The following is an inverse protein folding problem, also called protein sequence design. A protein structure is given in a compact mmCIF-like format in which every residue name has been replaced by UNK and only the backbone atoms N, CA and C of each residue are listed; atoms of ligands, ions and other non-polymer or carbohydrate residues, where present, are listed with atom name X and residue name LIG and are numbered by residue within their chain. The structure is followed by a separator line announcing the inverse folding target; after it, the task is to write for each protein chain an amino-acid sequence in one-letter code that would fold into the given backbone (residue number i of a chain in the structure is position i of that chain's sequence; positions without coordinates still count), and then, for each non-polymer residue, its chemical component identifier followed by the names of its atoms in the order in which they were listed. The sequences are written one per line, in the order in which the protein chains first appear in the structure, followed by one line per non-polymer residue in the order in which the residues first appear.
data_IF_833758425182
#
_entry.id   IF_833758425182
#
_cell.length_a   1.000
_cell.length_b   1.000
_cell.length_c   1.000
_cell.angle_alpha   90.00
_cell.angle_beta   90.00
_cell.angle_gamma   90.00
#
_symmetry.space_group_name_H-M   'P 1'
#
loop_
_entity.id
_entity.type
_entity.pdbx_description
1 polymer ?
#
# COMPACT_ATOMS: atom_id res chain seq x y z
N UNK A 1 6.88 -10.58 1.88
CA UNK A 1 6.28 -9.29 1.79
C UNK A 1 5.24 -8.97 1.99
N UNK A 2 4.29 -9.21 0.95
CA UNK A 2 2.72 -9.03 1.10
C UNK A 2 1.69 -9.50 2.53
N UNK A 3 1.54 -10.78 2.98
CA UNK A 3 1.16 -10.82 3.91
C UNK A 3 1.41 -9.84 5.29
N UNK A 4 3.18 -9.72 5.05
CA UNK A 4 3.79 -9.36 6.35
C UNK A 4 3.03 -7.32 6.40
N UNK A 5 2.85 -7.07 5.00
CA UNK A 5 2.71 -5.75 4.82
C UNK A 5 0.99 -5.77 4.99
N UNK A 6 0.50 -6.99 5.14
CA UNK A 6 -1.29 -6.79 5.26
C UNK A 6 -1.33 -6.83 6.82
N UNK A 7 -0.41 -7.81 7.40
CA UNK A 7 -0.83 -8.31 8.44
C UNK A 7 -0.34 -6.67 9.71
N UNK A 8 0.64 -5.98 9.21
CA UNK A 8 1.57 -5.21 9.62
C UNK A 8 0.14 -3.46 9.51
N UNK A 9 -0.72 -3.34 8.28
CA UNK A 9 -1.81 -2.73 7.82
C UNK A 9 -2.99 -3.05 9.14
N UNK A 10 -3.39 -3.82 8.87
CA UNK A 10 -4.47 -4.77 10.03
C UNK A 10 -4.31 -3.95 11.20
N UNK A 11 -3.13 -4.34 11.89
CA UNK A 11 -2.41 -3.76 13.39
C UNK A 11 -2.70 -2.51 13.60
N UNK A 12 -2.22 -1.78 12.45
CA UNK A 12 -2.44 -0.42 12.33
C UNK A 12 -3.96 0.10 12.75
N UNK A 13 -4.31 -0.20 11.84
CA UNK A 13 -6.16 0.08 11.67
C UNK A 13 -6.39 -0.21 13.16
N UNK A 14 -6.03 -1.34 13.52
CA UNK A 14 -7.18 -1.82 15.25
C UNK A 14 -6.38 -1.37 16.07
N UNK A 15 -5.16 -1.35 16.43
CA UNK A 15 -4.14 -0.92 17.63
C UNK A 15 -3.76 0.54 17.41
N UNK A 16 -3.58 1.27 16.26
CA UNK A 16 -3.05 2.29 16.30
C UNK A 16 -4.54 3.85 16.09
N UNK A 17 -5.40 2.82 15.76
CA UNK A 17 -7.12 3.55 15.01
C UNK A 17 -6.51 4.37 14.32
N UNK A 18 -5.57 3.75 13.18
CA UNK A 18 -5.32 4.50 12.06
C UNK A 18 -6.69 4.50 11.42
N UNK A 19 -7.30 5.20 11.12
CA UNK A 19 -8.43 5.94 10.10
C UNK A 19 -8.21 5.94 8.28
N UNK A 20 -8.54 5.05 8.11
CA UNK A 20 -8.47 5.00 6.57
C UNK A 20 -9.34 4.99 5.54
N UNK A 21 -9.53 6.54 4.79
CA UNK A 21 -11.03 6.86 4.47
C UNK A 21 -10.39 6.76 2.80
N UNK A 22 -9.41 6.84 2.26
CA UNK A 22 -9.14 6.40 1.12
C UNK A 22 -8.23 4.60 0.74
N UNK A 23 -8.80 4.22 -0.30
CA UNK A 23 -8.13 2.95 -0.43
C UNK A 23 -6.49 3.35 -1.23
N UNK A 24 -6.19 4.73 -2.00
CA UNK A 24 -4.96 4.79 -1.59
C UNK A 24 -3.99 5.05 -0.60
N UNK A 25 -3.90 5.61 0.43
CA UNK A 25 -3.49 5.70 1.59
C UNK A 25 -3.43 4.24 2.08
N UNK A 26 -3.93 3.14 1.93
CA UNK A 26 -3.50 1.87 2.21
C UNK A 26 -2.96 1.39 1.61
N UNK A 27 -2.67 1.05 0.14
CA UNK A 27 -2.37 0.82 -1.01
C UNK A 27 -0.75 1.43 -0.66
N UNK A 28 -0.43 2.71 -0.71
CA UNK A 28 0.78 3.47 -0.27
C UNK A 28 1.83 2.85 0.59
N UNK A 29 1.00 2.41 2.36
CA UNK A 29 1.57 2.20 3.23
C UNK A 29 2.26 0.96 2.87
N UNK A 30 0.99 -0.26 2.84
CA UNK A 30 1.65 -1.66 2.16
C UNK A 30 2.77 -1.47 1.11
N UNK A 31 2.91 -0.69 0.26
CA UNK A 31 4.37 -0.37 -0.80
C UNK A 31 5.19 -0.02 0.18
N UNK A 32 5.38 0.44 0.36
CA UNK A 32 6.17 1.28 1.57
C UNK A 32 6.48 0.37 2.75
N UNK A 33 5.95 -0.70 3.50
CA UNK A 33 6.57 -1.51 4.04
C UNK A 33 7.29 -2.68 3.08
N UNK A 34 6.72 -2.84 1.88
CA UNK A 34 7.34 -3.95 1.28
C UNK A 34 9.00 -2.84 0.76
N UNK A 35 8.74 -2.40 0.43
CA UNK A 35 10.20 -1.88 0.35
C UNK A 35 10.77 -1.81 1.37
N UNK A 36 10.19 -1.60 3.00
CA UNK A 36 10.86 -1.56 3.97
C UNK A 36 11.76 -2.94 4.24
N UNK A 37 11.11 -4.24 4.13
CA UNK A 37 10.96 -5.22 3.79
C UNK A 37 11.91 -5.65 3.09
N UNK A 38 12.42 -5.13 1.51
CA UNK A 38 13.15 -5.42 0.63
C UNK A 38 14.57 -4.82 0.93
N UNK A 39 14.84 -4.34 2.15
CA UNK A 39 16.38 -4.16 2.54
C UNK A 39 16.33 -5.19 3.25
N UNK A 40 15.77 -6.14 3.93
CA UNK A 40 16.14 -7.06 4.83
C UNK A 40 16.47 -8.59 3.75
N UNK A 41 16.42 -8.19 2.51
CA UNK A 41 16.54 -9.89 1.50
C UNK A 41 18.08 -9.49 1.58
N UNK A 42 18.50 -11.00 1.40
CA UNK A 42 19.84 -11.50 1.41
C UNK A 42 20.62 -10.75 0.07
N UNK A 43 19.57 -11.06 -0.90
CA UNK A 43 20.22 -11.04 -2.19
C UNK A 43 19.73 -9.91 -2.96
N UNK A 44 20.28 -9.04 -3.82
CA UNK A 44 20.63 -7.81 -4.31
C UNK A 44 19.24 -7.86 -4.87
N UNK A 45 19.32 -8.61 -6.42
CA UNK A 45 18.25 -9.16 -7.23
C UNK A 45 16.79 -9.05 -6.49
N UNK A 46 16.71 -9.96 -5.43
CA UNK A 46 15.15 -10.09 -4.97
C UNK A 46 14.81 -8.61 -3.85
N UNK A 47 15.93 -8.28 -3.39
CA UNK A 47 15.59 -6.70 -2.99
C UNK A 47 14.46 -5.69 -4.42
N UNK A 48 15.53 -5.77 -5.20
CA UNK A 48 15.54 -4.71 -6.71
C UNK A 48 13.92 -5.71 -7.24
N UNK A 49 13.85 -6.77 -7.33
CA UNK A 49 12.54 -7.03 -7.38
C UNK A 49 11.45 -6.89 -6.44
N UNK A 50 11.29 -6.57 -5.26
CA UNK A 50 10.46 -6.21 -4.52
C UNK A 50 9.97 -4.85 -4.36
N UNK A 51 11.42 -3.67 -4.69
CA UNK A 51 10.79 -2.23 -4.55
C UNK A 51 9.69 -1.96 -6.01
N UNK A 52 10.72 -2.85 -7.68
CA UNK A 52 10.06 -2.50 -8.60
C UNK A 52 8.62 -2.53 -8.58
N UNK A 53 7.89 -4.52 -7.96
CA UNK A 53 6.93 -4.43 -7.39
C UNK A 53 6.00 -3.77 -6.56
N UNK A 54 7.05 -3.11 -5.73
CA UNK A 54 6.20 -2.02 -5.13
C UNK A 54 5.53 -0.76 -6.08
N UNK A 55 6.55 -0.40 -6.73
CA UNK A 55 6.16 1.01 -7.57
C UNK A 55 5.16 0.62 -8.48
N UNK A 56 4.88 -1.01 -8.82
CA UNK A 56 4.16 -1.64 -9.88
C UNK A 56 2.82 -1.33 -9.50
N UNK A 57 2.56 -1.90 -8.28
CA UNK A 57 1.42 -2.10 -7.36
C UNK A 57 1.07 -0.15 -7.84
N UNK A 58 2.37 0.55 -6.63
CA UNK A 58 1.26 1.86 -6.53
C UNK A 58 1.22 2.61 -7.80
N UNK A 59 1.48 2.24 -8.95
CA UNK A 59 1.26 3.13 -10.01
C UNK A 59 0.01 2.20 -10.70
N UNK A 60 -0.41 1.25 -10.52
CA UNK A 60 -1.65 0.39 -11.27
C UNK A 60 -2.61 1.12 -10.51
N UNK A 61 -2.66 1.21 -9.10
CA UNK A 61 -3.50 1.47 -8.14
C UNK A 61 -3.89 2.85 -8.92
N UNK A 62 -2.69 3.83 -8.43
CA UNK A 62 -2.90 5.49 -8.84
C UNK A 62 -3.89 5.76 -10.30
N UNK A 63 -3.67 4.46 -11.32
CA UNK A 63 -4.34 4.42 -12.67
C UNK A 63 -5.81 4.03 -12.65
N UNK A 64 -6.11 2.86 -11.45
CA UNK A 64 -7.39 2.91 -11.02
C UNK A 64 -8.28 4.16 -10.04
N UNK A 65 -7.92 4.47 -8.99
CA UNK A 65 -8.08 4.97 -8.33
C UNK A 65 -7.90 6.55 -8.99
N UNK A 66 -7.84 6.55 -10.14
CA UNK A 66 -7.75 8.29 -10.59
C UNK A 66 -8.97 9.16 -10.36
N UNK A 67 -9.62 10.44 -10.74
CA UNK A 67 -10.44 11.63 -11.01
C UNK A 67 -11.00 10.85 -12.07
N UNK A 68 -10.38 10.55 -13.43
CA UNK A 68 -10.86 10.68 -14.75
C UNK A 68 -11.48 9.05 -14.92
N UNK A 69 -11.17 8.36 -13.63
CA UNK A 69 -11.85 6.64 -13.59
C UNK A 69 -13.32 6.80 -11.77
N UNK A 70 -13.38 8.28 -11.59
CA UNK A 70 -14.52 8.15 -11.11
C UNK A 70 -14.18 8.35 -9.56
N UNK A 71 -12.79 8.49 -9.27
CA UNK A 71 -12.56 8.84 -7.83
C UNK A 71 -12.44 10.16 -7.36
N UNK A 72 -12.99 10.13 -6.57
CA UNK A 72 -12.77 11.46 -5.64
C UNK A 72 -12.52 11.50 -4.26
N UNK A 73 -11.61 12.40 -3.81
CA UNK A 73 -10.84 12.22 -2.47
C UNK A 73 -11.42 12.45 -1.18
N UNK A 74 -12.68 13.12 -1.90
CA UNK A 74 -13.92 13.56 -0.63
C UNK A 74 -14.95 12.65 -0.39
N UNK A 75 -15.10 11.84 -1.20
CA UNK A 75 -16.06 10.56 -1.31
C UNK A 75 -15.72 9.32 -0.31
N UNK A 76 -16.05 9.31 0.60
CA UNK A 76 -15.81 8.43 1.69
C UNK A 76 -16.17 7.20 1.53
N UNK A 77 -15.29 6.26 1.01
CA UNK A 77 -16.09 4.52 0.45
C UNK A 77 -15.57 3.64 1.30
N UNK A 78 -15.05 3.87 2.28
CA UNK A 78 -14.77 3.25 3.29
C UNK A 78 -16.14 4.08 4.47
N UNK A 79 -16.57 2.87 5.22
CA UNK A 79 -17.30 3.11 6.33
C UNK A 79 -16.06 3.37 7.64
N UNK A 80 -16.61 3.95 8.44
CA UNK A 80 -15.11 4.50 9.47
C UNK A 80 -15.72 4.17 10.82
#
# INVERSE_FOLDING_TARGET
AIFWALWKCRNDIIFRLRKIYDPMIFIRLMCNWIVDWSISQRKKPEEKLLQLGAKLIERVASEIYKATQGWRLEVQRLEG
#
